data_IF_612247674650
#
_entry.id   IF_612247674650
#
_cell.length_a   1.000
_cell.length_b   1.000
_cell.length_c   1.000
_cell.angle_alpha   90.00
_cell.angle_beta   90.00
_cell.angle_gamma   90.00
#
_symmetry.space_group_name_H-M   'P 1'
#
loop_
_entity.id
_entity.type
_entity.pdbx_description
1 polymer ?
#
# COMPACT_ATOMS: atom_id res chain seq x y z
N UNK A 1 20.69 4.22 9.00
CA UNK A 1 19.87 3.27 8.51
C UNK A 1 19.99 1.40 9.00
N UNK A 2 19.23 0.98 10.46
CA UNK A 2 19.38 -0.19 10.46
C UNK A 2 18.39 -1.32 10.10
N UNK A 3 17.14 -0.73 9.15
CA UNK A 3 16.42 -1.60 8.45
C UNK A 3 15.77 -0.36 7.42
N UNK A 4 15.77 -1.19 6.16
CA UNK A 4 15.06 -0.49 5.03
C UNK A 4 14.50 -1.82 3.96
N UNK A 5 13.46 -1.05 3.97
CA UNK A 5 12.46 -2.33 2.95
C UNK A 5 11.59 -1.41 2.22
N UNK A 6 11.44 -2.06 0.92
CA UNK A 6 10.30 -1.31 -0.13
C UNK A 6 9.15 -2.14 -0.64
N UNK A 7 8.33 -2.20 -0.56
CA UNK A 7 7.49 -3.07 -1.02
C UNK A 7 6.76 -2.24 -2.24
N UNK A 8 5.77 -3.35 -3.07
CA UNK A 8 5.13 -2.96 -3.95
C UNK A 8 3.98 -4.09 -4.33
N UNK A 9 3.05 -3.58 -4.76
CA UNK A 9 1.88 -4.84 -5.25
C UNK A 9 2.25 -5.50 -5.99
N UNK A 10 2.67 -6.99 -5.46
CA UNK A 10 3.02 -8.00 -6.83
C UNK A 10 2.14 -9.32 -6.49
N UNK A 11 0.88 -9.02 -6.31
CA UNK A 11 0.16 -10.48 -6.29
C UNK A 11 -0.40 -10.06 -7.87
N UNK A 12 -0.45 -11.43 -8.58
CA UNK A 12 -0.42 -11.72 -9.81
C UNK A 12 -1.90 -11.31 -10.34
N UNK A 13 -2.85 -11.96 -9.34
CA UNK A 13 -4.28 -12.15 -9.86
C UNK A 13 -4.96 -10.57 -9.85
N UNK A 14 -4.52 -9.89 -9.10
CA UNK A 14 -4.28 -8.06 -9.24
C UNK A 14 -3.99 -7.53 -10.32
N UNK A 15 -2.95 -7.64 -11.20
CA UNK A 15 -2.68 -7.54 -12.14
C UNK A 15 -3.40 -8.27 -13.28
N UNK A 16 -3.99 -9.43 -13.27
CA UNK A 16 -5.17 -9.97 -14.41
C UNK A 16 -6.03 -8.90 -14.30
N UNK A 17 -6.34 -8.79 -13.37
CA UNK A 17 -7.47 -8.03 -13.11
C UNK A 17 -7.89 -6.38 -13.44
N UNK A 18 -6.39 -5.95 -12.89
CA UNK A 18 -6.53 -4.99 -13.89
C UNK A 18 -5.96 -4.68 -15.49
N UNK A 19 -5.17 -5.95 -15.79
CA UNK A 19 -5.30 -5.92 -17.55
C UNK A 19 -6.71 -6.11 -17.68
N UNK A 20 -7.19 -7.21 -17.09
CA UNK A 20 -8.82 -7.11 -17.90
C UNK A 20 -9.55 -5.85 -18.03
N UNK A 21 -9.73 -5.18 -16.82
CA UNK A 21 -10.47 -3.71 -16.69
C UNK A 21 -9.87 -2.74 -17.81
N UNK A 22 -8.30 -3.08 -17.94
CA UNK A 22 -7.53 -2.33 -18.96
C UNK A 22 -7.84 -2.27 -20.29
N UNK A 23 -8.11 -3.72 -20.70
CA UNK A 23 -8.55 -4.19 -22.03
C UNK A 23 -9.95 -3.54 -22.44
N UNK A 24 -10.90 -3.18 -21.94
CA UNK A 24 -12.56 -3.00 -22.06
C UNK A 24 -12.26 -1.67 -22.43
N UNK A 25 -11.63 -0.02 -22.10
CA UNK A 25 -11.41 1.20 -22.64
C UNK A 25 -10.83 0.65 -23.83
N UNK A 26 -9.81 -0.20 -24.20
CA UNK A 26 -9.21 -0.16 -25.52
C UNK A 26 -10.08 -1.06 -26.59
N UNK A 27 -10.60 -1.84 -26.05
CA UNK A 27 -11.84 -2.29 -26.79
C UNK A 27 -12.63 -1.30 -27.21
N UNK A 28 -13.52 -0.53 -26.82
CA UNK A 28 -14.95 0.56 -26.38
C UNK A 28 -14.22 1.82 -27.96
N UNK A 29 -12.45 2.04 -27.37
CA UNK A 29 -12.47 2.92 -28.36
C UNK A 29 -12.10 2.49 -29.47
N UNK A 30 -11.49 0.96 -30.23
CA UNK A 30 -11.43 0.41 -31.52
C UNK A 30 -12.44 0.14 -32.00
N UNK A 31 -13.36 -0.28 -30.93
CA UNK A 31 -14.48 -0.43 -31.84
C UNK A 31 -15.49 0.73 -32.15
N UNK A 32 -15.48 1.60 -31.37
CA UNK A 32 -16.79 2.75 -31.45
C UNK A 32 -15.84 3.97 -32.44
N UNK A 33 -14.07 4.15 -31.94
CA UNK A 33 -13.93 5.64 -32.81
C UNK A 33 -12.85 5.30 -34.07
N UNK A 34 -12.53 4.13 -34.25
CA UNK A 34 -11.70 2.99 -35.05
C UNK A 34 -12.53 2.73 -36.49
N UNK A 35 -13.55 1.69 -35.94
CA UNK A 35 -13.94 0.61 -37.11
C UNK A 35 -15.88 1.51 -36.95
N UNK A 36 -16.13 2.42 -36.11
CA UNK A 36 -17.34 3.00 -36.51
C UNK A 36 -18.72 2.48 -35.56
N UNK A 37 -18.47 1.61 -34.87
CA UNK A 37 -19.61 0.39 -34.51
C UNK A 37 -19.94 0.96 -32.97
N UNK A 38 -20.80 0.98 -32.28
CA UNK A 38 -21.55 1.22 -30.77
C UNK A 38 -21.01 0.15 -29.57
N UNK A 39 -20.15 0.17 -28.75
CA UNK A 39 -19.53 -0.64 -27.81
C UNK A 39 -20.76 -0.70 -27.06
N UNK A 40 -21.05 -1.94 -26.84
CA UNK A 40 -22.43 -2.44 -25.67
C UNK A 40 -23.49 -1.88 -25.96
N UNK A 41 -24.85 -1.92 -25.28
CA UNK A 41 -26.15 -1.66 -25.27
C UNK A 41 -26.43 -0.58 -25.34
N UNK A 42 -25.78 0.44 -24.25
CA UNK A 42 -26.03 1.66 -23.81
C UNK A 42 -24.68 2.36 -24.31
N UNK A 43 -24.36 2.77 -25.64
CA UNK A 43 -22.97 3.08 -25.53
C UNK A 43 -22.25 4.90 -25.35
N UNK A 44 -21.54 4.92 -24.39
CA UNK A 44 -20.83 6.24 -23.69
C UNK A 44 -20.87 7.05 -24.96
N UNK A 45 -20.71 8.03 -25.17
CA UNK A 45 -20.28 8.91 -26.43
C UNK A 45 -18.90 8.86 -26.37
N UNK A 46 -18.44 9.36 -27.68
CA UNK A 46 -16.66 9.35 -27.91
C UNK A 46 -16.12 10.13 -26.71
N UNK A 47 -16.73 11.36 -26.19
CA UNK A 47 -15.73 11.78 -25.24
C UNK A 47 -16.00 10.93 -23.92
N UNK A 48 -16.97 10.72 -23.44
CA UNK A 48 -17.41 9.90 -22.19
C UNK A 48 -16.14 8.64 -22.13
N UNK A 49 -16.08 7.85 -23.34
CA UNK A 49 -15.34 6.72 -23.58
C UNK A 49 -13.80 7.00 -23.22
N UNK A 50 -13.25 8.22 -24.06
CA UNK A 50 -12.05 8.73 -23.38
C UNK A 50 -11.90 9.01 -22.35
N UNK A 51 -12.67 9.72 -21.50
CA UNK A 51 -12.73 9.90 -20.34
C UNK A 51 -12.71 9.06 -19.29
N UNK A 52 -13.37 7.57 -19.72
CA UNK A 52 -13.25 6.51 -18.80
C UNK A 52 -11.94 5.80 -18.92
N UNK A 53 -11.32 6.00 -20.36
CA UNK A 53 -10.07 5.17 -20.80
C UNK A 53 -8.44 5.84 -19.83
N UNK A 54 -8.91 7.36 -19.44
CA UNK A 54 -8.31 7.70 -19.06
C UNK A 54 -8.06 7.82 -17.38
N UNK A 55 -9.29 7.61 -16.87
CA UNK A 55 -9.54 7.30 -15.74
C UNK A 55 -8.75 5.66 -15.54
N UNK A 56 -9.52 4.74 -16.25
CA UNK A 56 -8.77 3.87 -15.92
C UNK A 56 -7.56 3.19 -16.06
N UNK A 57 -6.71 3.87 -17.55
CA UNK A 57 -5.39 4.23 -17.11
C UNK A 57 -4.71 4.75 -15.87
N UNK A 58 -5.35 5.83 -15.40
CA UNK A 58 -4.74 6.56 -13.93
C UNK A 58 -4.37 5.81 -12.93
N UNK A 59 -5.28 4.67 -13.03
CA UNK A 59 -6.05 4.00 -11.71
C UNK A 59 -4.56 2.70 -11.91
N UNK A 60 -4.52 2.27 -12.83
CA UNK A 60 -3.36 1.50 -13.04
C UNK A 60 -2.06 1.77 -13.20
N UNK A 61 -1.91 2.94 -13.51
CA UNK A 61 -0.53 3.92 -13.16
C UNK A 61 -0.11 4.05 -11.52
N UNK A 62 -1.73 4.26 -10.79
CA UNK A 62 -1.81 4.20 -9.60
C UNK A 62 -0.76 3.43 -9.32
N UNK A 63 -1.55 2.58 -9.22
CA UNK A 63 -1.08 0.85 -8.62
C UNK A 63 0.33 0.06 -9.06
N UNK A 64 0.66 0.92 -10.02
CA UNK A 64 2.29 0.51 -11.06
C UNK A 64 3.20 1.29 -9.81
N UNK A 65 3.07 2.80 -9.46
CA UNK A 65 3.52 3.41 -8.77
C UNK A 65 3.37 3.04 -7.46
N UNK A 66 2.56 3.10 -7.07
CA UNK A 66 2.31 2.78 -5.86
C UNK A 66 3.30 2.13 -4.97
N UNK A 67 4.04 2.53 -3.75
CA UNK A 67 4.89 1.71 -2.95
C UNK A 67 4.36 1.91 -1.58
N UNK A 68 5.38 0.70 -1.03
CA UNK A 68 5.08 0.77 1.05
C UNK A 68 6.72 1.20 1.29
N UNK A 69 7.39 2.16 1.16
CA UNK A 69 8.48 2.06 2.15
C UNK A 69 9.07 2.51 3.23
N UNK A 70 9.77 1.24 4.09
CA UNK A 70 9.91 1.69 5.33
C UNK A 70 11.06 1.58 5.59
N UNK A 71 11.78 2.93 6.81
CA UNK A 71 13.02 3.18 7.22
C UNK A 71 13.37 3.34 8.38
N UNK A 72 13.85 2.64 9.14
CA UNK A 72 14.01 2.87 10.81
C UNK A 72 15.77 3.07 10.75
N UNK A 73 15.99 3.58 11.50
CA UNK A 73 17.23 4.27 12.31
C UNK A 73 16.89 4.22 13.85
N UNK A 74 18.04 4.71 14.27
CA UNK A 74 18.34 4.68 16.00
C UNK A 74 17.48 5.79 16.54
N UNK A 75 17.04 6.69 16.11
CA UNK A 75 16.23 7.62 16.31
C UNK A 75 14.70 7.80 16.28
N UNK A 76 14.17 7.25 14.85
CA UNK A 76 13.03 7.17 14.52
C UNK A 76 12.79 6.56 13.35
N UNK A 77 11.43 5.94 13.23
CA UNK A 77 10.71 5.24 12.16
C UNK A 77 10.15 6.01 11.16
N UNK A 78 10.91 5.68 9.71
CA UNK A 78 10.08 6.88 8.82
C UNK A 78 9.54 5.65 7.32
N UNK A 79 8.02 6.20 7.52
CA UNK A 79 7.14 5.34 6.38
C UNK A 79 6.40 5.86 5.66
N UNK A 80 6.66 5.67 4.33
CA UNK A 80 6.17 6.57 3.29
C UNK A 80 5.01 5.35 2.28
N UNK A 81 3.96 5.25 2.17
CA UNK A 81 3.29 5.09 1.16
C UNK A 81 2.75 6.31 -0.16
N UNK A 82 3.68 5.78 -0.91
CA UNK A 82 3.58 6.77 -2.19
C UNK A 82 2.80 6.22 -2.82
N UNK A 83 1.85 7.14 -3.20
CA UNK A 83 2.02 8.65 -3.18
C UNK A 83 1.24 9.31 -2.12
N UNK A 84 0.40 8.12 -1.55
CA UNK A 84 -0.63 9.21 -0.09
C UNK A 84 -0.44 9.44 0.89
N UNK A 85 0.85 8.86 1.37
CA UNK A 85 1.29 8.66 2.96
C UNK A 85 2.55 9.14 3.33
N UNK A 86 2.80 10.14 4.30
CA UNK A 86 3.86 9.73 4.96
C UNK A 86 3.94 10.13 6.74
N UNK A 87 5.03 9.15 7.40
CA UNK A 87 4.62 9.38 8.46
C UNK A 87 6.50 9.19 9.38
N UNK A 88 6.67 10.01 10.16
CA UNK A 88 7.81 10.22 10.74
C UNK A 88 7.26 9.90 12.18
N UNK A 89 7.89 9.06 12.69
CA UNK A 89 7.60 8.93 14.48
C UNK A 89 8.92 8.65 14.81
N UNK A 90 9.31 9.55 16.24
CA UNK A 90 10.78 8.97 17.36
C UNK A 90 10.34 8.18 17.96
N UNK A 91 11.42 7.18 18.54
CA UNK A 91 11.38 6.29 19.54
C UNK A 91 11.04 6.85 20.57
N UNK A 92 10.88 8.26 21.36
CA UNK A 92 10.89 8.54 22.59
C UNK A 92 9.08 9.01 22.52
N UNK A 93 8.26 9.04 21.46
CA UNK A 93 6.97 9.13 21.29
C UNK A 93 6.08 7.68 20.82
N UNK A 94 7.39 6.76 20.92
CA UNK A 94 6.67 5.29 20.88
C UNK A 94 6.55 4.81 22.21
N UNK A 95 5.03 4.06 22.44
CA UNK A 95 5.08 3.47 23.95
C UNK A 95 5.47 1.51 23.84
N UNK A 96 4.99 1.21 22.56
CA UNK A 96 5.32 -0.01 22.38
C UNK A 96 5.42 -0.51 20.71
N UNK A 97 6.27 -1.17 20.70
CA UNK A 97 6.41 -1.25 19.42
C UNK A 97 6.64 -2.69 19.05
N UNK A 98 6.41 -4.01 18.45
CA UNK A 98 6.19 -5.13 18.32
C UNK A 98 5.67 -5.85 17.13
N UNK A 99 6.40 -6.94 16.54
CA UNK A 99 5.93 -7.27 15.60
C UNK A 99 4.66 -8.66 15.90
N UNK A 100 3.57 -8.57 14.95
CA UNK A 100 1.88 -8.84 15.04
C UNK A 100 1.86 -10.12 13.75
N UNK A 101 1.24 -11.03 13.93
CA UNK A 101 0.25 -11.63 12.62
C UNK A 101 -1.19 -10.88 12.57
N UNK A 102 -0.96 -10.09 11.78
CA UNK A 102 -2.75 -9.03 12.00
C UNK A 102 -3.91 -9.56 11.43
N UNK A 103 -3.21 -10.59 10.42
CA UNK A 103 -4.25 -11.42 9.57
C UNK A 103 -4.98 -10.77 8.77
N UNK A 104 -6.36 -11.13 8.41
CA UNK A 104 -6.68 -10.61 7.13
C UNK A 104 -7.64 -9.05 8.11
N UNK A 105 -7.40 -8.23 7.88
CA UNK A 105 -7.77 -6.80 7.97
C UNK A 105 -8.80 -6.09 6.67
N UNK A 106 -9.23 -7.00 6.04
CA UNK A 106 -9.84 -6.33 4.90
C UNK A 106 -9.59 -6.26 3.57
N UNK A 107 -8.36 -6.52 3.30
CA UNK A 107 -7.44 -6.55 2.05
C UNK A 107 -5.97 -5.67 2.02
N UNK A 108 -5.69 -4.86 1.34
CA UNK A 108 -4.09 -4.89 1.65
C UNK A 108 -4.18 -3.12 0.79
N UNK A 109 -3.43 -2.42 0.94
CA UNK A 109 -3.41 -1.09 1.16
C UNK A 109 -3.08 0.01 2.41
N UNK A 110 -3.86 0.90 1.92
CA UNK A 110 -4.38 1.37 3.69
C UNK A 110 -5.80 1.21 4.45
N UNK A 111 -5.92 0.34 5.26
CA UNK A 111 -7.19 0.46 5.88
C UNK A 111 -7.28 0.90 7.40
N UNK A 112 -8.13 1.89 7.55
CA UNK A 112 -8.79 2.45 8.44
C UNK A 112 -9.51 1.35 9.53
N UNK A 113 -9.66 2.11 11.21
CA UNK A 113 -10.49 1.22 11.79
C UNK A 113 -10.20 0.16 12.41
N UNK A 114 -9.03 -0.32 11.85
CA UNK A 114 -8.88 -1.87 12.77
C UNK A 114 -8.71 -1.77 13.84
N UNK A 115 -8.19 -2.78 14.66
CA UNK A 115 -7.35 -3.01 16.49
C UNK A 115 -6.53 -2.65 16.46
N UNK A 116 -5.28 -2.62 15.44
CA UNK A 116 -4.15 -2.09 14.94
C UNK A 116 -4.14 -0.23 15.07
N UNK A 117 -5.83 0.07 14.64
CA UNK A 117 -5.64 1.57 14.27
C UNK A 117 -5.44 1.45 12.61
N UNK A 118 -4.91 2.24 11.86
CA UNK A 118 -4.73 2.57 10.42
C UNK A 118 -3.11 1.56 9.33
N UNK A 119 -3.75 0.22 9.05
CA UNK A 119 -2.71 -0.48 8.67
C UNK A 119 -2.38 -0.06 7.09
N UNK A 120 -0.86 -0.06 7.22
CA UNK A 120 -0.30 -0.37 5.79
C UNK A 120 0.28 -1.36 5.36
N UNK A 121 -0.11 -1.87 4.53
CA UNK A 121 0.21 -2.89 3.97
C UNK A 121 0.30 -2.98 2.38
N UNK A 122 1.30 -3.96 2.28
CA UNK A 122 1.18 -4.19 0.65
C UNK A 122 1.07 -5.80 0.27
N UNK A 123 1.15 -6.43 1.04
CA UNK A 123 0.98 -8.51 0.80
C UNK A 123 1.63 -8.72 2.24
N UNK A 124 1.11 -9.82 2.47
CA UNK A 124 1.28 -10.97 3.42
C UNK A 124 0.16 -10.39 5.10
N UNK A 125 0.49 -10.89 5.86
CA UNK A 125 -0.01 -11.15 7.73
C UNK A 125 0.59 -10.72 8.48
N UNK A 126 1.57 -10.28 8.84
CA UNK A 126 2.87 -9.56 9.73
C UNK A 126 3.20 -8.20 9.39
N UNK A 127 3.29 -7.81 10.72
CA UNK A 127 3.56 -6.11 10.63
C UNK A 127 4.10 -5.60 12.24
N UNK A 128 4.71 -4.62 12.22
CA UNK A 128 5.28 -3.78 13.27
C UNK A 128 3.74 -3.22 13.22
N UNK A 129 3.65 -3.42 14.76
CA UNK A 129 2.37 -2.55 15.38
C UNK A 129 2.98 -1.83 16.05
N UNK A 130 2.67 -0.16 16.24
CA UNK A 130 3.05 0.65 17.27
C UNK A 130 1.85 1.68 17.92
N UNK A 131 2.52 1.46 19.05
CA UNK A 131 1.01 2.36 19.61
C UNK A 131 2.42 3.73 20.49
N UNK A 132 1.86 4.61 20.10
CA UNK A 132 2.39 5.70 20.80
C UNK A 132 1.87 6.25 22.14
N UNK A 133 2.62 7.07 22.28
CA UNK A 133 2.09 7.13 23.84
C UNK A 133 1.32 8.60 24.28
N UNK A 134 0.93 9.23 22.89
CA UNK A 134 -0.56 9.71 22.98
C UNK A 134 -1.82 8.75 23.01
N UNK A 135 -1.68 7.86 22.79
CA UNK A 135 -2.68 6.65 22.57
C UNK A 135 -3.12 6.14 21.34
N UNK A 136 -2.71 7.01 20.53
CA UNK A 136 -2.54 6.47 18.60
C UNK A 136 -1.95 5.29 18.33
N UNK A 137 -2.50 4.69 17.74
CA UNK A 137 -1.90 3.04 16.76
C UNK A 137 -1.82 3.30 15.43
N UNK A 138 -0.85 2.23 14.79
CA UNK A 138 -1.13 2.28 13.39
C UNK A 138 -0.39 0.67 13.23
N UNK A 139 -0.04 0.15 12.22
CA UNK A 139 0.55 -1.18 12.13
C UNK A 139 1.42 -0.99 10.33
N UNK A 140 2.38 -1.27 10.49
CA UNK A 140 3.18 -1.25 9.14
C UNK A 140 3.36 -2.59 8.90
N UNK A 141 2.54 -3.25 7.63
CA UNK A 141 3.16 -4.59 7.37
C UNK A 141 4.50 -4.97 6.60
N UNK A 142 5.25 -5.87 7.05
CA UNK A 142 6.36 -6.41 6.48
C UNK A 142 6.51 -7.51 5.76
N UNK A 143 7.66 -8.00 4.91
CA UNK A 143 7.63 -9.02 3.92
C UNK A 143 9.27 -9.77 4.69
N UNK A 144 9.45 -8.87 5.60
CA UNK A 144 11.03 -9.18 6.20
C UNK A 144 11.02 -9.18 8.20
N UNK A 145 10.17 -9.84 8.34
CA UNK A 145 9.60 -10.09 10.13
C UNK A 145 11.16 -10.47 10.79
N UNK A 146 11.92 -10.92 9.91
CA UNK A 146 12.79 -11.66 11.27
C UNK A 146 13.82 -10.51 10.85
N UNK A 147 14.51 -10.01 9.99
CA UNK A 147 15.10 -9.01 9.77
C UNK A 147 14.85 -7.48 11.14
N UNK A 148 13.78 -7.61 11.03
CA UNK A 148 12.77 -6.31 11.87
C UNK A 148 13.04 -6.69 13.03
N UNK A 149 12.53 -7.92 13.41
CA UNK A 149 12.86 -8.67 14.88
C UNK A 149 14.33 -8.28 15.51
N UNK A 150 14.96 -8.77 14.73
CA UNK A 150 16.15 -8.95 14.94
C UNK A 150 17.24 -7.26 15.35
N UNK A 151 16.05 -6.15 14.47
CA UNK A 151 16.92 -4.96 14.50
C UNK A 151 16.33 -3.94 15.59
N UNK A 152 14.73 -4.95 15.97
CA UNK A 152 14.03 -4.19 17.18
C UNK A 152 14.95 -4.67 18.50
N UNK A 153 15.27 -5.54 18.59
CA UNK A 153 16.26 -6.25 20.10
C UNK A 153 17.15 -5.56 20.16
N UNK A 154 18.06 -5.55 18.97
CA UNK A 154 19.49 -4.21 18.89
C UNK A 154 19.14 -2.90 19.89
N UNK A 155 17.79 -2.21 18.90
CA UNK A 155 17.65 -0.70 19.44
C UNK A 155 17.19 -1.04 21.11
N UNK A 156 16.32 -2.42 21.02
CA UNK A 156 16.29 -2.32 22.90
C UNK A 156 17.21 -2.49 23.69
N UNK A 157 18.22 -3.15 23.30
CA UNK A 157 19.58 -3.24 24.29
C UNK A 157 19.81 -1.61 24.15
N UNK A 158 19.86 -1.17 23.44
CA UNK A 158 21.44 0.09 23.74
C UNK A 158 20.62 1.22 24.53
N UNK A 159 18.98 1.30 24.34
CA UNK A 159 18.15 2.06 25.76
C UNK A 159 18.15 1.87 26.81
N UNK A 160 18.66 0.63 27.14
CA UNK A 160 18.69 -0.05 28.76
C UNK A 160 19.74 0.49 29.33
N UNK A 161 20.73 0.69 28.67
CA UNK A 161 22.17 1.73 29.04
C UNK A 161 22.31 3.05 29.25
#
# INVERSE_FOLDING_TARGET
IAFKETQKFSQWWLWLILLFIGALPILGIYKQLIIGEKFGDKPMSDLGLIIFAVFVFSLIAMFWFMQLKTEIDQNEIRMRFFPLVKKRVSWEEIKNAEIVNYGFVGGWGIRLSTKYGTVYNMKGDKGLAIELLNGKNFLIGTQKPNELIAMLEKISVKNTK
#
